data_IF_152397075676
#
_entry.id   IF_152397075676
#
_cell.length_a   1.000
_cell.length_b   1.000
_cell.length_c   1.000
_cell.angle_alpha   90.00
_cell.angle_beta   90.00
_cell.angle_gamma   90.00
#
_symmetry.space_group_name_H-M   'P 1'
#
loop_
_entity.id
_entity.type
_entity.pdbx_description
1 polymer ?
#
# COMPACT_ATOMS: atom_id res chain seq x y z
N UNK A 1 -2.86 -10.14 -1.19
CA UNK A 1 -2.03 -12.00 -1.22
C UNK A 1 -0.47 -11.53 -0.91
N UNK A 2 -0.15 -10.44 -1.32
CA UNK A 2 1.43 -10.46 -1.31
C UNK A 2 1.99 -10.36 0.16
N UNK A 3 1.31 -9.34 1.19
CA UNK A 3 1.75 -9.30 2.56
C UNK A 3 1.74 -10.87 3.09
N UNK A 4 0.56 -12.17 3.11
CA UNK A 4 0.58 -13.27 3.04
C UNK A 4 1.69 -14.08 2.89
N UNK A 5 2.41 -13.68 1.29
CA UNK A 5 3.42 -14.13 1.04
C UNK A 5 5.04 -14.01 1.35
N UNK A 6 5.00 -12.82 1.51
CA UNK A 6 6.01 -11.66 2.06
C UNK A 6 6.58 -12.82 3.43
N UNK A 7 5.20 -12.66 4.51
CA UNK A 7 5.61 -13.34 5.87
C UNK A 7 5.42 -14.83 5.63
N UNK A 8 4.91 -15.69 4.70
CA UNK A 8 5.36 -17.03 4.56
C UNK A 8 7.15 -17.09 3.97
N UNK A 9 7.44 -16.34 3.29
CA UNK A 9 8.92 -16.50 2.52
C UNK A 9 9.85 -16.37 3.52
N UNK A 10 9.40 -15.90 4.91
CA UNK A 10 10.41 -15.65 6.01
C UNK A 10 10.36 -17.17 6.73
N UNK A 11 8.64 -17.55 6.83
CA UNK A 11 8.84 -18.29 7.88
C UNK A 11 9.00 -19.77 7.74
N UNK A 12 10.15 -20.34 8.16
CA UNK A 12 10.88 -21.40 7.89
C UNK A 12 10.02 -22.84 8.37
N UNK A 13 8.96 -21.99 8.38
CA UNK A 13 7.78 -23.39 9.05
C UNK A 13 7.52 -24.19 7.40
N UNK A 14 7.18 -24.96 7.46
CA UNK A 14 6.73 -25.66 6.49
C UNK A 14 4.64 -25.34 6.01
N UNK A 15 4.33 -24.73 5.16
CA UNK A 15 3.45 -23.85 4.85
C UNK A 15 1.90 -25.00 5.17
N UNK A 16 2.06 -26.07 5.53
CA UNK A 16 1.07 -26.93 5.49
C UNK A 16 -0.06 -27.17 6.56
N UNK A 17 0.08 -26.25 7.55
CA UNK A 17 -0.80 -26.50 8.59
C UNK A 17 -0.84 -25.27 9.70
N UNK A 18 -0.72 -23.78 9.32
CA UNK A 18 -0.38 -22.77 9.97
C UNK A 18 -1.38 -22.11 9.69
N UNK A 19 -2.77 -22.21 10.66
CA UNK A 19 -3.94 -20.96 9.90
C UNK A 19 -3.19 -19.95 10.19
N UNK A 20 -2.69 -18.82 9.06
CA UNK A 20 -2.28 -17.83 9.44
C UNK A 20 -3.64 -17.12 9.55
N UNK A 21 -4.40 -16.91 10.64
CA UNK A 21 -5.13 -16.10 10.60
C UNK A 21 -4.37 -14.27 10.44
N UNK A 22 -5.35 -13.17 10.22
CA UNK A 22 -4.97 -11.91 10.15
C UNK A 22 -4.81 -11.74 11.49
N UNK A 23 -5.14 -11.96 12.35
CA UNK A 23 -4.84 -12.16 14.33
C UNK A 23 -4.10 -12.82 15.20
N UNK A 24 -3.40 -13.10 14.20
CA UNK A 24 -2.18 -14.72 14.72
C UNK A 24 -1.20 -13.66 14.89
N UNK A 25 -0.12 -13.55 16.22
CA UNK A 25 0.44 -12.62 17.24
C UNK A 25 1.55 -13.61 16.39
N UNK A 26 2.70 -12.87 15.50
CA UNK A 26 3.78 -13.53 15.47
C UNK A 26 4.87 -14.31 16.44
N UNK A 27 4.88 -13.31 17.91
CA UNK A 27 5.94 -14.47 18.94
C UNK A 27 5.38 -14.82 19.51
N UNK A 28 4.12 -14.66 19.83
CA UNK A 28 2.99 -14.85 21.04
C UNK A 28 2.67 -16.64 20.33
N UNK A 29 1.84 -16.66 19.51
CA UNK A 29 1.24 -18.03 18.40
C UNK A 29 2.11 -18.67 17.38
N UNK A 30 2.97 -17.58 16.95
CA UNK A 30 3.87 -18.48 15.87
C UNK A 30 5.25 -19.05 16.58
N UNK A 31 5.52 -18.41 17.48
CA UNK A 31 7.37 -18.33 17.94
C UNK A 31 8.17 -18.18 17.90
N UNK A 32 7.94 -16.95 16.62
CA UNK A 32 8.97 -16.33 15.90
C UNK A 32 9.84 -15.16 16.93
N UNK A 33 11.12 -15.61 16.92
CA UNK A 33 11.82 -14.88 17.59
C UNK A 33 12.05 -13.22 16.67
N UNK A 34 12.48 -12.25 17.69
CA UNK A 34 13.24 -10.90 17.35
C UNK A 34 13.42 -10.63 15.95
N UNK A 35 14.28 -11.74 15.46
CA UNK A 35 15.01 -11.50 13.97
C UNK A 35 13.82 -11.75 12.68
N UNK A 36 12.95 -13.09 13.35
CA UNK A 36 12.40 -13.42 12.60
C UNK A 36 10.66 -12.15 11.82
N UNK A 37 10.90 -10.70 13.21
CA UNK A 37 9.67 -10.21 13.14
C UNK A 37 10.60 -8.79 12.47
N UNK A 38 11.81 -9.06 12.25
CA UNK A 38 12.31 -7.87 11.87
C UNK A 38 12.89 -7.90 10.56
N UNK A 39 13.12 -9.06 9.82
CA UNK A 39 12.56 -9.68 8.49
C UNK A 39 11.56 -9.77 7.89
N UNK A 40 10.04 -9.74 9.16
CA UNK A 40 8.91 -9.38 8.36
C UNK A 40 8.61 -8.16 7.69
N UNK A 41 9.16 -7.50 8.97
CA UNK A 41 8.86 -5.90 8.62
C UNK A 41 9.70 -5.31 7.77
N UNK A 42 11.09 -5.67 7.27
CA UNK A 42 11.89 -5.21 5.95
C UNK A 42 10.95 -6.32 4.72
N UNK A 43 10.51 -7.22 4.97
CA UNK A 43 9.78 -7.64 3.79
C UNK A 43 8.25 -7.00 3.43
N UNK A 44 8.13 -6.20 4.30
CA UNK A 44 6.75 -5.20 4.18
C UNK A 44 7.25 -4.30 3.42
N UNK A 45 8.56 -3.22 4.09
CA UNK A 45 9.10 -2.42 3.60
C UNK A 45 9.75 -2.80 2.05
N UNK A 46 10.00 -3.72 1.54
CA UNK A 46 10.49 -3.63 0.14
C UNK A 46 8.99 -4.42 -0.49
N UNK A 47 8.17 -5.08 -0.34
CA UNK A 47 7.03 -5.62 -1.01
C UNK A 47 6.12 -4.40 -1.35
N UNK A 48 6.37 -3.17 -0.25
CA UNK A 48 5.27 -2.02 -0.23
C UNK A 48 6.21 -0.61 -0.90
N UNK A 49 7.30 -0.89 -0.79
CA UNK A 49 8.24 0.40 -0.67
C UNK A 49 7.94 1.56 0.33
N UNK A 50 8.28 0.95 1.53
CA UNK A 50 7.92 1.96 2.57
C UNK A 50 9.18 1.94 3.44
N UNK A 51 8.95 2.97 4.44
CA UNK A 51 9.91 3.27 5.76
C UNK A 51 9.36 2.98 6.76
N UNK A 52 9.54 1.74 7.67
CA UNK A 52 8.53 1.60 8.82
C UNK A 52 9.64 2.29 10.15
N UNK A 53 9.33 3.48 10.59
CA UNK A 53 10.25 3.46 11.73
C UNK A 53 10.55 2.46 12.92
N UNK A 54 11.40 2.13 13.32
CA UNK A 54 12.41 1.05 14.32
C UNK A 54 10.73 1.83 15.56
N UNK A 55 10.27 2.10 16.01
CA UNK A 55 9.44 2.41 17.37
C UNK A 55 7.95 2.04 16.79
N UNK A 56 7.35 2.05 15.36
CA UNK A 56 6.24 1.69 14.99
C UNK A 56 6.28 0.48 14.71
N UNK A 57 7.69 -0.10 13.81
CA UNK A 57 8.07 -1.56 13.32
C UNK A 57 7.82 -2.31 14.89
N UNK A 58 7.65 -2.15 15.66
CA UNK A 58 8.38 -2.85 17.04
C UNK A 58 6.70 -3.05 17.53
N UNK A 59 5.83 -2.79 17.35
CA UNK A 59 4.43 -2.87 17.35
C UNK A 59 3.62 -3.34 16.26
N UNK A 60 4.09 -3.65 15.32
CA UNK A 60 3.38 -4.46 14.15
C UNK A 60 3.58 -5.95 14.17
N UNK A 61 2.98 -6.47 15.30
CA UNK A 61 2.98 -7.99 15.81
C UNK A 61 2.52 -9.31 15.36
N UNK A 62 1.41 -8.57 14.49
CA UNK A 62 0.16 -9.73 13.44
C UNK A 62 0.01 -8.39 12.02
N UNK A 63 -0.22 -9.73 11.38
CA UNK A 63 -0.79 -9.45 9.65
C UNK A 63 -1.71 -8.30 9.77
N UNK A 64 -2.67 -8.91 11.04
CA UNK A 64 -3.96 -7.29 10.76
C UNK A 64 -3.23 -5.87 10.95
N UNK A 65 -1.96 -6.00 12.03
CA UNK A 65 -1.47 -4.38 12.14
C UNK A 65 -0.77 -4.66 11.21
N UNK A 66 0.01 -5.14 10.38
CA UNK A 66 0.96 -4.31 9.19
C UNK A 66 0.08 -4.21 8.24
N UNK A 67 -1.22 -5.17 7.75
CA UNK A 67 -2.30 -4.30 7.03
C UNK A 67 -2.50 -3.06 7.54
N UNK A 68 -2.86 -2.36 8.72
CA UNK A 68 -3.70 -1.67 9.44
C UNK A 68 -2.31 -0.67 9.07
N UNK A 69 -1.18 -0.71 9.38
CA UNK A 69 -0.03 0.30 8.95
C UNK A 69 0.20 0.36 7.64
N UNK A 70 0.42 -0.58 7.17
CA UNK A 70 0.67 -0.27 5.50
C UNK A 70 -0.49 0.83 5.24
N UNK A 71 -2.18 0.43 5.32
CA UNK A 71 -3.26 1.14 4.59
C UNK A 71 -3.57 2.78 5.32
N UNK A 72 -2.83 2.76 6.75
CA UNK A 72 -2.75 3.61 7.25
C UNK A 72 -2.02 4.60 7.23
N UNK A 73 -0.39 4.03 6.34
CA UNK A 73 0.22 5.10 6.05
C UNK A 73 0.03 5.43 4.41
N UNK A 74 -0.35 6.63 4.17
CA UNK A 74 -0.76 7.44 2.91
C UNK A 74 -0.05 6.95 1.43
N UNK A 75 1.48 6.90 1.87
CA UNK A 75 2.77 6.49 0.83
C UNK A 75 3.05 5.30 0.10
N UNK A 76 1.56 4.46 0.78
CA UNK A 76 2.34 2.91 0.19
C UNK A 76 1.00 2.72 -0.86
N UNK A 77 -0.10 3.45 -0.36
CA UNK A 77 -1.08 3.23 -1.40
C UNK A 77 -0.67 4.65 -2.65
N UNK A 78 -0.48 4.90 -2.44
CA UNK A 78 0.20 6.16 -3.13
C UNK A 78 0.96 5.84 -4.22
N UNK A 79 2.40 5.23 -3.55
CA UNK A 79 3.63 4.86 -4.06
C UNK A 79 3.09 3.24 -5.43
N UNK A 80 1.69 2.70 -5.03
CA UNK A 80 1.34 2.15 -5.44
C UNK A 80 0.30 2.38 -7.11
N UNK A 81 -0.26 3.55 -6.64
CA UNK A 81 -0.93 4.33 -7.29
C UNK A 81 -0.17 5.06 -8.47
N UNK A 82 1.28 5.56 -8.19
CA UNK A 82 2.27 6.18 -8.93
C UNK A 82 2.81 5.64 -9.85
N UNK A 83 3.60 3.99 -9.27
CA UNK A 83 4.45 3.01 -9.80
C UNK A 83 3.47 2.51 -10.99
N UNK A 84 2.10 2.48 -10.89
CA UNK A 84 0.78 2.33 -11.72
C UNK A 84 1.21 2.98 -13.10
N UNK A 85 1.37 4.66 -12.12
CA UNK A 85 0.66 5.57 -13.39
C UNK A 85 2.25 5.75 -14.05
N UNK A 86 3.58 5.81 -13.52
CA UNK A 86 4.92 5.94 -14.05
C UNK A 86 4.97 4.41 -15.24
N UNK A 87 4.62 3.74 -15.13
CA UNK A 87 4.34 2.52 -16.49
C UNK A 87 3.01 2.70 -17.06
N UNK A 88 2.41 3.49 -17.11
CA UNK A 88 1.74 3.92 -18.39
C UNK A 88 2.38 5.26 -19.48
N UNK A 89 3.26 6.08 -18.65
CA UNK A 89 3.79 6.94 -19.32
C UNK A 89 4.86 6.50 -20.05
N UNK A 90 4.79 7.20 -21.25
CA UNK A 90 5.73 6.65 -22.52
C UNK A 90 6.93 7.60 -21.79
N UNK A 91 7.48 8.59 -21.38
CA UNK A 91 8.13 9.42 -20.57
C UNK A 91 8.19 9.14 -19.05
N UNK A 92 8.53 8.25 -18.27
CA UNK A 92 8.44 8.34 -17.05
C UNK A 92 8.90 9.78 -16.27
N UNK A 93 7.97 10.27 -15.62
CA UNK A 93 8.62 11.86 -14.75
C UNK A 93 9.59 11.29 -13.77
N UNK A 94 10.39 11.43 -13.76
CA UNK A 94 11.75 11.06 -12.90
C UNK A 94 11.65 11.04 -11.31
N UNK A 95 11.30 10.08 -10.84
CA UNK A 95 10.97 9.77 -9.24
C UNK A 95 11.73 10.83 -8.57
N UNK A 96 12.68 11.88 -8.68
CA UNK A 96 12.92 13.05 -8.02
C UNK A 96 12.44 13.70 -7.52
N UNK A 97 10.88 14.08 -7.88
CA UNK A 97 9.98 14.56 -7.24
C UNK A 97 9.22 13.64 -5.97
N UNK A 98 9.31 14.33 -4.88
CA UNK A 98 9.12 13.97 -4.15
C UNK A 98 7.17 14.10 -3.84
N UNK A 99 6.70 12.97 -4.66
CA UNK A 99 5.22 13.34 -4.77
C UNK A 99 4.92 13.00 -3.30
N UNK A 100 4.69 14.09 -2.55
CA UNK A 100 3.90 14.66 -1.31
C UNK A 100 2.11 14.14 -1.38
N UNK A 101 1.56 13.83 0.13
CA UNK A 101 -0.09 13.88 -0.51
C UNK A 101 -0.71 15.38 -0.71
N UNK A 102 0.03 16.22 -0.39
CA UNK A 102 -0.34 17.34 -0.79
C UNK A 102 -0.25 17.82 -2.93
N UNK A 103 -0.02 16.84 -3.10
CA UNK A 103 0.68 17.10 -4.63
C UNK A 103 -0.54 17.34 -5.29
N UNK A 104 -0.89 18.45 -6.46
CA UNK A 104 -2.04 18.16 -7.37
C UNK A 104 -1.79 17.81 -8.50
N UNK A 105 -2.48 16.78 -9.22
CA UNK A 105 -1.58 15.59 -10.29
C UNK A 105 -1.61 17.38 -11.42
N UNK A 106 -2.66 17.94 -11.87
CA UNK A 106 -2.45 18.84 -12.96
C UNK A 106 -1.63 20.34 -12.85
N UNK A 107 -1.09 20.83 -11.50
CA UNK A 107 -0.80 21.77 -11.28
C UNK A 107 0.46 21.31 -10.86
N UNK A 108 0.78 20.40 -10.62
CA UNK A 108 2.07 20.41 -9.81
C UNK A 108 2.38 19.13 -10.74
N UNK A 109 2.23 18.35 -11.57
CA UNK A 109 2.83 16.74 -11.94
C UNK A 109 2.64 17.10 -13.23
N UNK A 110 1.83 18.35 -13.82
CA UNK A 110 1.57 18.17 -15.31
C UNK A 110 0.94 17.15 -15.81
N UNK A 111 -0.10 16.65 -15.38
CA UNK A 111 -0.74 15.68 -15.54
C UNK A 111 -1.65 16.07 -16.57
N UNK A 112 -2.04 15.32 -17.88
CA UNK A 112 -3.56 15.72 -18.42
C UNK A 112 -4.76 15.18 -17.92
N UNK A 113 -5.68 15.49 -18.46
CA UNK A 113 -7.40 14.63 -18.40
C UNK A 113 -7.15 13.10 -18.57
N UNK A 114 -6.47 12.47 -18.86
CA UNK A 114 -6.49 10.90 -19.77
C UNK A 114 -5.81 10.42 -18.47
N UNK A 115 -4.02 10.91 -18.49
CA UNK A 115 -3.28 10.88 -17.16
C UNK A 115 -4.78 10.30 -15.78
N UNK A 116 -5.45 11.58 -15.51
CA UNK A 116 -6.60 11.58 -14.58
C UNK A 116 -7.35 10.72 -14.01
N UNK A 117 -7.75 9.94 -15.89
CA UNK A 117 -8.61 9.04 -15.60
C UNK A 117 -8.15 7.76 -15.60
N UNK A 118 -6.75 7.50 -15.81
CA UNK A 118 -5.82 6.40 -15.71
C UNK A 118 -5.78 6.41 -14.34
N UNK A 119 -5.33 7.49 -13.55
CA UNK A 119 -5.08 7.11 -12.43
C UNK A 119 -6.50 7.07 -11.34
N UNK A 120 -7.63 7.50 -11.98
CA UNK A 120 -8.60 6.62 -11.05
C UNK A 120 -9.45 5.60 -12.03
N UNK A 121 -9.00 4.78 -12.61
CA UNK A 121 -9.40 3.27 -13.03
C UNK A 121 -8.22 2.78 -12.15
N UNK A 122 -6.65 2.83 -12.31
CA UNK A 122 -5.80 2.17 -11.65
C UNK A 122 -5.90 2.01 -10.16
N UNK A 123 -6.50 3.40 -9.16
CA UNK A 123 -7.40 3.15 -7.56
C UNK A 123 -8.71 2.08 -7.83
N UNK A 124 -9.48 2.15 -8.92
CA UNK A 124 -10.63 1.02 -8.74
C UNK A 124 -10.25 0.01 -9.45
N UNK A 125 -9.29 -0.60 -9.84
CA UNK A 125 -8.41 -1.78 -9.89
C UNK A 125 -7.73 -2.38 -8.74
N UNK A 126 -7.08 -1.76 -8.44
CA UNK A 126 -6.19 -2.14 -7.12
C UNK A 126 -6.83 -2.23 -5.76
N UNK A 127 -8.50 -1.34 -5.78
CA UNK A 127 -8.96 -1.41 -4.14
C UNK A 127 -10.21 -1.88 -4.45
N UNK A 128 -10.36 -2.60 -5.90
CA UNK A 128 -11.94 -3.28 -6.19
C UNK A 128 -12.63 -2.22 -5.83
N UNK A 129 -12.83 -1.08 -6.28
CA UNK A 129 -14.29 -0.30 -5.94
C UNK A 129 -14.28 0.49 -7.29
N UNK A 130 -15.85 0.95 -7.24
CA UNK A 130 -16.43 1.57 -8.67
C UNK A 130 -16.43 3.21 -7.80
N UNK A 131 -15.57 3.98 -8.70
CA UNK A 131 -15.80 5.97 -8.24
C UNK A 131 -17.12 6.16 -9.39
N UNK A 132 -17.74 6.69 -8.97
CA UNK A 132 -18.74 6.93 -10.08
C UNK A 132 -18.00 8.63 -10.36
N UNK A 133 -18.23 8.89 -12.23
CA UNK A 133 -17.37 9.58 -13.00
C UNK A 133 -17.70 11.25 -11.93
N UNK A 134 -18.90 11.71 -11.24
CA UNK A 134 -19.12 12.67 -10.82
C UNK A 134 -18.21 13.00 -9.63
N UNK A 135 -17.33 12.17 -8.61
CA UNK A 135 -16.00 12.06 -7.87
C UNK A 135 -14.82 11.61 -8.20
N UNK A 136 -14.52 10.71 -9.33
CA UNK A 136 -13.74 10.77 -10.42
C UNK A 136 -12.66 12.00 -10.65
N UNK A 137 -13.61 12.88 -11.37
CA UNK A 137 -13.24 14.42 -11.30
C UNK A 137 -12.94 15.59 -10.23
N UNK A 138 -13.21 14.74 -9.11
CA UNK A 138 -12.61 15.38 -7.84
C UNK A 138 -11.96 14.87 -7.09
N UNK A 139 -10.93 14.08 -7.68
CA UNK A 139 -9.91 13.44 -7.24
C UNK A 139 -8.71 14.04 -8.40
N UNK A 140 -8.31 15.43 -7.69
CA UNK A 140 -7.09 16.08 -8.33
C UNK A 140 -5.89 15.99 -7.67
N UNK A 141 -5.45 15.20 -6.30
CA UNK A 141 -4.54 15.31 -5.45
C UNK A 141 -4.19 13.34 -5.08
N UNK A 142 -3.20 13.26 -4.62
CA UNK A 142 -2.76 11.85 -4.05
C UNK A 142 -3.57 12.16 -2.67
N UNK A 143 -3.95 13.22 -1.64
CA UNK A 143 -4.49 13.11 -0.74
C UNK A 143 -6.24 12.66 -0.87
N UNK A 144 -7.08 13.35 -1.94
CA UNK A 144 -7.95 13.32 -2.14
C UNK A 144 -8.34 11.88 -2.53
N UNK A 145 -7.67 10.89 -3.81
CA UNK A 145 -7.44 10.01 -3.94
C UNK A 145 -7.48 8.77 -2.58
N UNK A 146 -6.40 9.76 -1.55
CA UNK A 146 -6.59 8.31 -0.67
C UNK A 146 -7.65 8.10 0.12
N UNK A 147 -8.47 9.55 0.82
CA UNK A 147 -9.69 10.02 1.77
C UNK A 147 -10.49 9.20 1.15
N UNK A 148 -10.99 9.34 -0.63
CA UNK A 148 -11.74 8.36 -1.21
C UNK A 148 -11.65 6.88 -1.02
N UNK A 149 -10.45 6.41 -0.78
CA UNK A 149 -10.61 4.87 -0.42
C UNK A 149 -10.76 4.69 0.75
N UNK A 150 -10.23 5.57 1.68
CA UNK A 150 -10.52 5.52 3.58
C UNK A 150 -12.01 5.43 3.29
N UNK A 151 -12.82 6.15 2.95
CA UNK A 151 -14.53 6.57 3.22
C UNK A 151 -15.06 5.19 2.62
N UNK A 152 -14.10 5.03 1.52
CA UNK A 152 -15.15 3.61 1.16
C UNK A 152 -14.47 2.37 0.72
N UNK A 153 -14.41 1.58 2.13
CA UNK A 153 -13.78 0.58 2.11
C UNK A 153 -14.10 -0.84 1.31
N UNK A 154 -13.14 -1.58 1.01
CA UNK A 154 -13.53 -2.75 -0.16
C UNK A 154 -14.43 -3.02 0.10
N UNK A 155 -15.48 -3.38 -0.82
CA UNK A 155 -16.55 -4.17 -0.69
C UNK A 155 -15.86 -5.77 -1.08
N UNK A 156 -16.16 -6.74 0.29
CA UNK A 156 -15.27 -7.88 0.26
C UNK A 156 -15.56 -8.99 -0.92
#
# INVERSE_FOLDING_TARGET
MALRNAVLRHLRVPVQNLAVTPDVHFQKDLGLDSLDTVEIVMAIEEEFKLEIPDKEADKIDSCSLAIEYVFSHPISVLRGILDSFNSFIENPVGFDYLVTPDVHFQKDLGLDSLDTVEIVMAIEEEFKLEIPDKEADKIDSCSLAIEYVFSHPMSS
#
